data_IF_472516731118
#
_entry.id   IF_472516731118
#
_cell.length_a   1.000
_cell.length_b   1.000
_cell.length_c   1.000
_cell.angle_alpha   90.00
_cell.angle_beta   90.00
_cell.angle_gamma   90.00
#
_symmetry.space_group_name_H-M   'P 1'
#
loop_
_entity.id
_entity.type
_entity.pdbx_description
1 polymer ?
#
# COMPACT_ATOMS: atom_id res chain seq x y z
N UNK A 1 9.00 19.59 -9.98
CA UNK A 1 8.81 18.47 -11.50
C UNK A 1 7.61 17.55 -10.96
N UNK A 2 7.72 16.89 -10.38
CA UNK A 2 6.38 16.10 -10.54
C UNK A 2 4.42 17.11 -10.21
N UNK A 3 4.76 18.04 -9.38
CA UNK A 3 3.70 18.73 -9.14
C UNK A 3 3.54 19.36 -10.53
N UNK A 4 4.66 20.14 -10.70
CA UNK A 4 4.18 21.18 -12.01
C UNK A 4 4.21 20.29 -13.48
N UNK A 5 4.49 19.00 -13.25
CA UNK A 5 3.55 18.20 -14.43
C UNK A 5 2.13 17.85 -14.22
N UNK A 6 1.29 17.45 -13.25
CA UNK A 6 0.21 17.26 -12.41
C UNK A 6 -0.36 19.16 -12.77
N UNK A 7 0.13 19.54 -12.58
CA UNK A 7 -0.52 21.16 -12.82
C UNK A 7 -0.55 21.37 -14.23
N UNK A 8 0.15 20.93 -15.14
CA UNK A 8 0.29 21.32 -16.75
C UNK A 8 -0.97 20.22 -17.34
N UNK A 9 -0.74 18.99 -16.55
CA UNK A 9 -1.96 18.04 -17.44
C UNK A 9 -3.28 18.52 -16.57
N UNK A 10 -3.75 19.05 -15.62
CA UNK A 10 -5.29 19.73 -15.02
C UNK A 10 -5.41 21.12 -16.03
N UNK A 11 -4.72 21.78 -16.59
CA UNK A 11 -4.39 22.54 -17.85
C UNK A 11 -4.92 22.20 -18.74
N UNK A 12 -5.27 20.57 -19.68
CA UNK A 12 -5.33 20.09 -21.13
C UNK A 12 -6.84 19.71 -21.12
N UNK A 13 -7.20 20.02 -21.64
CA UNK A 13 -8.81 20.13 -22.17
C UNK A 13 -8.78 18.56 -23.27
N UNK A 14 -8.27 17.56 -23.24
CA UNK A 14 -8.12 16.29 -23.97
C UNK A 14 -8.84 15.14 -23.45
N UNK A 15 -9.94 14.06 -24.47
CA UNK A 15 -9.93 13.09 -23.81
C UNK A 15 -8.81 12.02 -23.11
N UNK A 16 -9.46 10.94 -21.95
CA UNK A 16 -8.29 10.57 -21.12
C UNK A 16 -7.69 11.85 -20.17
N UNK A 17 -7.54 12.88 -20.18
CA UNK A 17 -7.19 13.66 -19.02
C UNK A 17 -7.38 13.06 -17.79
N UNK A 18 -8.94 12.89 -17.50
CA UNK A 18 -9.18 12.42 -16.32
C UNK A 18 -8.11 11.44 -15.48
N UNK A 19 -8.28 10.12 -16.32
CA UNK A 19 -7.59 8.93 -15.99
C UNK A 19 -5.84 9.36 -15.99
N UNK A 20 -5.16 10.18 -16.69
CA UNK A 20 -4.00 10.40 -16.26
C UNK A 20 -3.73 11.21 -14.60
N UNK A 21 -4.82 11.94 -15.28
CA UNK A 21 -4.71 12.58 -13.42
C UNK A 21 -4.93 11.95 -12.26
N UNK A 22 -6.10 11.11 -12.26
CA UNK A 22 -6.11 9.86 -11.16
C UNK A 22 -5.40 8.84 -11.11
N UNK A 23 -4.36 8.27 -11.89
CA UNK A 23 -3.34 7.66 -11.60
C UNK A 23 -1.98 8.62 -11.12
N UNK A 24 -2.12 9.75 -11.95
CA UNK A 24 -0.59 10.79 -10.93
C UNK A 24 -1.63 10.83 -9.40
N UNK A 25 -2.66 11.20 -9.27
CA UNK A 25 -2.68 11.39 -7.82
C UNK A 25 -2.57 10.02 -6.93
N UNK A 26 -3.11 8.81 -7.52
CA UNK A 26 -2.61 7.83 -7.36
C UNK A 26 -1.26 7.88 -6.71
N UNK A 27 -0.70 7.43 -7.95
CA UNK A 27 1.13 7.84 -7.94
C UNK A 27 1.86 8.68 -6.69
N UNK A 28 1.27 9.94 -6.61
CA UNK A 28 1.82 10.66 -5.66
C UNK A 28 0.83 10.44 -4.34
N UNK A 29 -0.06 9.98 -3.90
CA UNK A 29 -0.44 9.55 -3.01
C UNK A 29 0.05 8.59 -2.28
N UNK A 30 0.14 7.37 -2.70
CA UNK A 30 1.42 6.52 -2.50
C UNK A 30 3.04 6.56 -2.32
N UNK A 31 3.28 7.57 -2.72
CA UNK A 31 4.61 7.82 -2.44
C UNK A 31 4.92 8.78 -1.55
N UNK A 32 3.91 9.85 -0.96
CA UNK A 32 3.67 10.35 0.14
C UNK A 32 3.89 9.63 1.57
N UNK A 33 2.77 8.98 1.52
CA UNK A 33 2.27 7.88 2.52
C UNK A 33 3.78 7.17 2.94
N UNK A 34 4.76 6.09 1.95
CA UNK A 34 5.48 5.54 2.19
C UNK A 34 6.75 6.92 2.85
N UNK A 35 7.31 7.78 1.70
CA UNK A 35 8.21 8.72 2.55
C UNK A 35 7.94 8.68 4.12
N UNK A 36 6.36 9.49 4.11
CA UNK A 36 5.94 9.99 5.65
C UNK A 36 6.09 8.51 6.64
N UNK A 37 5.57 7.27 5.99
CA UNK A 37 5.49 6.27 7.05
C UNK A 37 7.39 5.74 7.33
N UNK A 38 8.53 6.20 6.55
CA UNK A 38 9.77 5.64 6.60
C UNK A 38 10.60 6.32 6.48
N UNK A 39 10.13 7.72 7.65
CA UNK A 39 11.03 9.11 7.99
C UNK A 39 11.49 8.57 9.56
N UNK A 40 12.47 8.69 9.85
CA UNK A 40 13.43 8.81 10.77
C UNK A 40 12.72 9.34 11.59
N UNK A 41 12.49 8.64 13.10
CA UNK A 41 11.90 8.98 14.35
C UNK A 41 10.20 8.97 14.18
N UNK A 42 9.85 8.57 13.29
CA UNK A 42 8.45 8.61 13.18
C UNK A 42 7.73 7.71 14.08
N UNK A 43 6.83 7.17 13.99
CA UNK A 43 5.63 6.45 14.54
C UNK A 43 4.65 5.85 13.79
N UNK A 44 5.12 4.87 12.28
CA UNK A 44 4.14 4.85 11.56
C UNK A 44 3.23 3.66 12.11
N UNK A 45 2.15 3.56 11.25
CA UNK A 45 1.04 2.86 11.82
C UNK A 45 1.39 1.10 11.83
N UNK A 46 1.22 0.46 12.97
CA UNK A 46 1.63 -0.78 13.53
C UNK A 46 1.39 -1.85 11.97
N UNK A 47 0.22 -2.01 11.72
CA UNK A 47 0.22 -2.65 9.94
C UNK A 47 1.28 -2.05 8.96
N UNK A 48 1.65 -0.95 9.03
CA UNK A 48 2.56 -0.89 7.94
C UNK A 48 3.62 -1.46 8.36
N UNK A 49 4.38 -1.14 9.54
CA UNK A 49 5.89 -2.13 10.09
C UNK A 49 5.45 -3.53 9.82
N UNK A 50 4.06 -3.49 9.94
CA UNK A 50 3.86 -5.79 10.59
C UNK A 50 4.51 -5.90 8.75
N UNK A 51 4.06 -5.00 7.85
CA UNK A 51 4.38 -5.86 6.40
C UNK A 51 6.24 -6.02 5.81
N UNK A 52 6.81 -5.77 7.00
CA UNK A 52 8.01 -6.02 6.91
C UNK A 52 8.59 -7.00 7.68
N UNK A 53 7.49 -7.72 8.88
CA UNK A 53 7.68 -8.69 9.53
C UNK A 53 7.87 -10.25 8.75
N UNK A 54 8.77 -10.93 8.45
CA UNK A 54 8.86 -12.16 8.25
C UNK A 54 7.53 -12.74 8.34
N UNK A 55 6.77 -12.62 9.34
CA UNK A 55 5.72 -13.38 9.45
C UNK A 55 4.61 -12.75 9.32
N UNK A 56 4.13 -11.99 10.20
CA UNK A 56 2.94 -10.98 10.08
C UNK A 56 2.92 -10.60 8.74
N UNK A 57 3.78 -10.47 8.11
CA UNK A 57 4.35 -9.53 6.46
C UNK A 57 3.56 -10.55 5.61
N UNK A 58 3.93 -11.96 5.35
CA UNK A 58 3.37 -13.17 4.78
C UNK A 58 2.10 -13.35 4.87
N UNK A 59 1.65 -13.12 6.01
CA UNK A 59 0.07 -13.32 6.65
C UNK A 59 -0.71 -12.20 5.72
N UNK A 60 -0.15 -11.28 6.40
CA UNK A 60 -1.04 -9.91 5.73
C UNK A 60 -0.51 -9.81 4.21
N UNK A 61 -0.11 -10.49 2.97
CA UNK A 61 0.08 -10.77 2.17
C UNK A 61 -1.30 -11.29 1.28
N UNK A 62 -1.32 -12.69 2.24
CA UNK A 62 -2.57 -13.64 1.93
C UNK A 62 -3.75 -12.89 2.20
N UNK A 63 -3.92 -12.59 3.23
CA UNK A 63 -5.11 -11.48 3.35
C UNK A 63 -5.80 -10.60 2.15
N UNK A 64 -4.68 -10.07 2.04
CA UNK A 64 -4.83 -9.06 0.86
C UNK A 64 -5.02 -9.31 -0.66
N UNK A 65 -4.46 -10.87 -0.80
CA UNK A 65 -4.56 -11.24 -1.85
C UNK A 65 -5.86 -12.31 -1.95
N UNK A 66 -6.90 -12.69 -1.00
CA UNK A 66 -8.01 -13.14 -0.57
C UNK A 66 -8.78 -12.64 0.36
N UNK A 67 -8.98 -11.32 0.16
CA UNK A 67 -9.85 -10.16 1.36
C UNK A 67 -11.02 -10.69 1.57
N UNK A 68 -11.67 -11.83 0.47
CA UNK A 68 -13.02 -12.76 0.94
C UNK A 68 -13.38 -14.08 1.68
N UNK A 69 -11.80 -14.25 2.04
CA UNK A 69 -11.42 -15.26 2.84
C UNK A 69 -11.84 -15.84 4.30
N UNK A 70 -12.33 -16.68 4.79
CA UNK A 70 -12.58 -16.41 6.31
C UNK A 70 -11.32 -16.94 7.14
N UNK A 71 -10.47 -15.90 7.22
CA UNK A 71 -8.80 -15.89 7.50
C UNK A 71 -9.42 -16.81 9.21
N UNK A 72 -8.81 -17.46 9.61
CA UNK A 72 -8.24 -17.26 10.97
C UNK A 72 -6.86 -17.92 10.90
N UNK A 73 -6.29 -17.55 12.47
CA UNK A 73 -4.97 -17.57 13.21
C UNK A 73 -4.26 -18.68 12.68
N UNK A 74 -4.91 -20.16 12.70
CA UNK A 74 -4.58 -20.99 12.47
C UNK A 74 -4.47 -21.22 11.07
N UNK A 75 -5.46 -20.67 10.18
CA UNK A 75 -5.25 -21.30 8.54
C UNK A 75 -4.16 -20.27 8.27
N UNK A 76 -3.93 -19.26 8.56
CA UNK A 76 -2.59 -18.41 8.03
C UNK A 76 -1.04 -19.19 8.78
N UNK A 77 -1.24 -19.66 9.80
CA UNK A 77 0.13 -20.16 10.47
C UNK A 77 0.32 -21.74 9.26
N UNK A 78 -0.76 -22.28 9.01
CA UNK A 78 -0.84 -23.60 8.18
C UNK A 78 -0.12 -22.96 6.95
N UNK A 79 -0.49 -21.83 6.31
CA UNK A 79 -0.55 -21.61 4.96
C UNK A 79 1.15 -20.88 5.13
N UNK A 80 1.83 -20.07 6.04
CA UNK A 80 2.92 -19.33 6.15
C UNK A 80 3.97 -20.62 6.33
N UNK A 81 3.42 -21.88 7.16
CA UNK A 81 4.54 -22.97 7.76
C UNK A 81 5.19 -22.30 9.65
N UNK A 82 4.62 -21.87 9.81
CA UNK A 82 4.66 -21.04 11.23
C UNK A 82 3.75 -22.14 12.39
N UNK A 83 3.92 -21.98 13.93
CA UNK A 83 3.28 -22.49 14.64
C UNK A 83 1.98 -21.24 14.94
N UNK A 84 0.84 -21.49 15.40
CA UNK A 84 -0.01 -20.49 15.81
C UNK A 84 0.12 -19.85 17.41
N UNK A 85 1.29 -20.80 18.05
CA UNK A 85 1.10 -20.99 19.77
C UNK A 85 2.05 -19.64 19.62
#
# INVERSE_FOLDING_TARGET
AVLDHLAAEVAVDAPGQQVVLDRLLDWMLVCTLREWFDRPGGSPPAWWAAQRDPVAGDALRLIHAEPAAAWTVSALADRIGVSRS
#
